data_IF_743407085308
#
_entry.id   IF_743407085308
#
_cell.length_a   1.000
_cell.length_b   1.000
_cell.length_c   1.000
_cell.angle_alpha   90.00
_cell.angle_beta   90.00
_cell.angle_gamma   90.00
#
_symmetry.space_group_name_H-M   'P 1'
#
loop_
_entity.id
_entity.type
_entity.pdbx_description
1 polymer ?
#
# COMPACT_ATOMS: atom_id res chain seq x y z
N UNK A 1 -20.28 -31.63 24.63
CA UNK A 1 -18.42 -31.59 24.33
C UNK A 1 -17.70 -32.32 23.53
N UNK A 2 -17.56 -32.48 22.64
CA UNK A 2 -15.99 -33.22 21.44
C UNK A 2 -15.67 -32.67 21.37
N UNK A 3 -14.25 -33.19 21.82
CA UNK A 3 -12.96 -32.73 22.01
C UNK A 3 -12.33 -32.81 20.46
N UNK A 4 -11.75 -31.55 20.07
CA UNK A 4 -11.42 -31.91 18.87
C UNK A 4 -9.68 -32.13 18.92
N UNK A 5 -9.22 -33.34 18.49
CA UNK A 5 -7.92 -34.01 18.66
C UNK A 5 -7.14 -32.78 17.07
N UNK A 6 -6.29 -32.33 18.05
CA UNK A 6 -5.32 -31.55 17.14
C UNK A 6 -4.38 -32.47 16.29
N UNK A 7 -4.65 -32.21 14.81
CA UNK A 7 -3.82 -33.30 14.23
C UNK A 7 -2.55 -32.78 14.69
N UNK A 8 -1.33 -33.88 13.91
CA UNK A 8 -0.26 -34.12 14.44
C UNK A 8 0.36 -33.20 13.23
N UNK A 9 1.30 -32.40 13.89
CA UNK A 9 1.98 -31.35 12.49
C UNK A 9 2.88 -32.75 11.48
N UNK A 10 2.41 -32.54 9.94
CA UNK A 10 2.94 -33.09 9.24
C UNK A 10 4.53 -32.85 8.79
N UNK A 11 5.78 -33.73 9.07
CA UNK A 11 7.11 -33.57 8.95
C UNK A 11 7.33 -32.58 7.79
N UNK A 12 7.67 -31.81 8.01
CA UNK A 12 8.53 -30.92 6.48
C UNK A 12 9.44 -31.95 5.81
N UNK A 13 8.70 -31.57 4.54
CA UNK A 13 9.45 -32.55 3.25
C UNK A 13 11.13 -32.48 3.31
N UNK A 14 11.56 -33.42 2.70
CA UNK A 14 13.06 -33.35 3.38
C UNK A 14 13.58 -32.19 2.18
N UNK A 15 14.83 -31.59 1.92
CA UNK A 15 15.35 -31.04 1.39
C UNK A 15 16.26 -31.76 0.57
N UNK A 16 16.74 -31.50 -0.98
CA UNK A 16 17.86 -31.68 -1.57
C UNK A 16 19.06 -32.04 -0.99
N UNK A 17 19.42 -30.75 0.41
CA UNK A 17 20.38 -30.72 1.30
C UNK A 17 20.72 -31.59 2.25
N UNK A 18 19.32 -31.28 2.79
CA UNK A 18 19.01 -32.63 3.70
C UNK A 18 19.20 -34.34 3.21
N UNK A 19 18.79 -34.78 2.37
CA UNK A 19 18.57 -35.77 1.63
C UNK A 19 20.24 -36.13 1.10
N UNK A 20 21.05 -35.40 0.83
CA UNK A 20 22.34 -35.72 0.40
C UNK A 20 22.97 -35.41 1.44
N UNK A 21 22.58 -35.64 2.60
CA UNK A 21 23.03 -35.40 3.97
C UNK A 21 24.30 -33.74 3.93
N UNK A 22 24.30 -32.74 3.44
CA UNK A 22 25.26 -32.03 3.65
C UNK A 22 24.18 -30.90 4.64
N UNK A 23 24.44 -31.03 5.60
CA UNK A 23 23.72 -29.64 6.80
C UNK A 23 23.95 -28.84 6.48
N UNK A 24 22.65 -27.99 6.88
CA UNK A 24 22.39 -26.80 6.80
C UNK A 24 24.20 -25.96 7.94
N UNK A 25 24.86 -26.73 8.36
CA UNK A 25 26.02 -26.26 8.84
C UNK A 25 27.27 -25.45 8.83
N UNK A 26 27.19 -25.50 7.08
CA UNK A 26 27.94 -24.97 6.88
C UNK A 26 28.78 -23.28 7.49
N UNK A 27 27.88 -22.88 8.82
CA UNK A 27 27.99 -21.71 9.55
C UNK A 27 29.01 -22.37 10.87
N UNK A 28 28.43 -23.56 11.51
CA UNK A 28 28.52 -24.53 12.62
C UNK A 28 29.88 -24.82 12.23
N UNK A 29 30.23 -25.78 10.86
CA UNK A 29 31.54 -26.29 10.38
C UNK A 29 32.67 -25.14 10.19
N UNK A 30 32.36 -23.83 9.12
CA UNK A 30 33.36 -22.95 9.60
C UNK A 30 33.67 -22.77 11.19
N UNK A 31 32.78 -22.12 12.13
CA UNK A 31 33.38 -21.80 13.58
C UNK A 31 33.43 -22.71 14.06
N UNK A 32 33.85 -24.57 13.67
CA UNK A 32 34.08 -25.19 14.41
C UNK A 32 35.80 -25.77 13.83
N UNK A 33 36.17 -25.19 12.50
CA UNK A 33 37.30 -24.94 11.92
C UNK A 33 38.01 -23.83 12.14
N UNK A 34 37.45 -22.60 12.66
CA UNK A 34 38.57 -21.36 12.92
C UNK A 34 38.86 -21.27 14.03
N UNK A 35 37.94 -21.74 15.14
CA UNK A 35 38.34 -21.98 16.87
C UNK A 35 38.31 -23.47 17.33
N UNK A 36 38.84 -24.45 16.07
CA UNK A 36 38.74 -25.77 16.89
C UNK A 36 40.17 -25.90 17.88
N UNK A 37 41.39 -25.04 17.89
CA UNK A 37 42.06 -25.50 19.05
C UNK A 37 41.64 -24.62 19.93
N UNK A 38 40.51 -24.23 20.30
CA UNK A 38 40.58 -23.50 21.27
C UNK A 38 40.76 -21.87 21.61
N UNK A 39 41.88 -21.34 20.36
CA UNK A 39 43.30 -20.64 20.84
C UNK A 39 42.52 -19.17 20.09
N UNK A 40 41.12 -18.75 19.61
CA UNK A 40 41.04 -17.66 19.54
C UNK A 40 39.47 -17.24 19.91
N UNK A 41 39.03 -17.40 21.44
CA UNK A 41 38.09 -17.20 22.15
C UNK A 41 36.74 -16.36 21.45
N UNK A 42 37.09 -15.52 20.52
CA UNK A 42 36.76 -14.07 20.08
C UNK A 42 36.11 -14.76 18.49
N UNK A 43 36.23 -15.32 18.64
CA UNK A 43 35.80 -16.43 17.02
C UNK A 43 34.92 -17.51 17.21
N UNK A 44 34.29 -17.58 18.37
CA UNK A 44 33.31 -18.81 18.63
C UNK A 44 31.97 -17.95 17.53
N UNK A 45 31.21 -19.17 17.14
CA UNK A 45 30.21 -18.81 16.72
C UNK A 45 28.97 -18.96 17.69
N UNK A 46 28.93 -17.08 17.97
CA UNK A 46 27.49 -17.02 18.55
C UNK A 46 26.41 -17.69 18.48
N UNK A 47 25.42 -17.82 18.80
CA UNK A 47 24.35 -18.42 18.80
C UNK A 47 23.21 -17.44 17.21
N UNK A 48 22.74 -18.27 16.30
CA UNK A 48 22.00 -17.25 15.50
C UNK A 48 21.01 -16.56 16.63
N UNK A 49 20.81 -15.31 15.91
CA UNK A 49 20.00 -14.83 16.65
C UNK A 49 18.36 -15.07 16.43
N UNK A 50 17.63 -15.31 17.13
CA UNK A 50 16.40 -15.97 17.44
C UNK A 50 15.21 -15.29 16.32
N UNK A 51 14.44 -15.85 15.14
CA UNK A 51 13.86 -14.67 14.73
C UNK A 51 12.32 -14.07 15.75
N UNK A 52 12.38 -12.75 15.58
CA UNK A 52 11.35 -11.89 16.23
C UNK A 52 9.87 -12.75 16.72
N UNK A 53 9.92 -13.26 15.53
CA UNK A 53 8.13 -14.12 15.68
C UNK A 53 8.39 -15.42 16.71
N UNK A 54 10.03 -16.18 17.16
CA UNK A 54 9.85 -17.04 17.85
C UNK A 54 9.30 -16.87 19.10
N UNK A 55 8.13 -17.87 20.34
CA UNK A 55 7.57 -17.34 21.37
C UNK A 55 8.46 -17.28 22.56
N UNK A 56 9.74 -17.90 22.07
CA UNK A 56 10.81 -17.56 23.84
C UNK A 56 11.10 -16.08 23.74
N UNK A 57 10.86 -15.07 22.51
CA UNK A 57 11.17 -13.66 22.40
C UNK A 57 9.89 -13.26 23.31
N UNK A 58 8.49 -13.72 23.18
CA UNK A 58 7.00 -13.12 24.20
C UNK A 58 7.87 -13.20 25.74
N UNK A 59 8.49 -14.09 26.02
CA UNK A 59 8.86 -14.61 27.26
C UNK A 59 10.20 -13.93 28.08
N UNK A 60 10.51 -12.84 26.49
CA UNK A 60 12.16 -11.82 27.03
C UNK A 60 11.95 -11.17 28.23
N UNK A 61 13.02 -10.82 28.92
CA UNK A 61 12.69 -10.16 30.17
C UNK A 61 12.43 -8.74 29.73
N UNK A 62 13.29 -8.66 28.27
CA UNK A 62 13.63 -7.13 27.82
C UNK A 62 12.57 -6.95 26.75
N UNK A 63 11.70 -5.64 27.66
CA UNK A 63 10.59 -5.43 27.22
C UNK A 63 10.23 -4.63 25.82
N UNK A 64 11.53 -4.13 25.15
CA UNK A 64 11.57 -3.94 23.59
C UNK A 64 11.64 -5.27 22.80
N UNK A 65 12.22 -5.90 23.18
CA UNK A 65 12.18 -7.49 22.63
C UNK A 65 10.96 -7.96 22.41
N UNK A 66 10.35 -7.99 23.93
CA UNK A 66 8.91 -8.75 24.23
C UNK A 66 8.02 -8.19 23.08
N UNK A 67 8.06 -6.64 23.00
CA UNK A 67 7.46 -5.40 22.12
C UNK A 67 7.16 -5.63 20.63
N UNK A 68 8.90 -6.01 20.65
CA UNK A 68 9.08 -7.03 18.65
C UNK A 68 8.47 -7.74 18.25
N UNK A 69 8.47 -8.72 18.88
CA UNK A 69 7.79 -10.55 19.20
C UNK A 69 6.29 -10.28 19.07
N UNK A 70 5.26 -9.39 19.40
CA UNK A 70 3.76 -9.21 19.91
C UNK A 70 3.64 -8.41 18.46
N UNK A 71 4.38 -7.39 17.83
CA UNK A 71 4.17 -6.78 17.15
C UNK A 71 4.39 -7.55 15.62
N UNK A 72 5.72 -8.24 15.62
CA UNK A 72 6.05 -8.99 14.64
C UNK A 72 4.94 -10.07 14.66
N UNK A 73 4.51 -10.92 15.36
CA UNK A 73 3.03 -11.92 15.32
C UNK A 73 2.12 -11.57 14.88
N UNK A 74 1.68 -10.23 15.10
CA UNK A 74 0.85 -9.63 14.32
C UNK A 74 0.87 -9.54 12.78
N UNK A 75 1.60 -8.84 12.48
CA UNK A 75 2.01 -8.61 11.40
C UNK A 75 2.13 -10.20 10.50
N UNK A 76 3.01 -11.31 10.90
CA UNK A 76 2.61 -12.19 10.33
C UNK A 76 1.54 -12.94 9.89
N UNK A 77 0.53 -12.36 10.49
CA UNK A 77 -1.14 -12.64 10.83
C UNK A 77 -1.47 -12.33 9.79
N UNK A 78 -1.26 -11.15 9.14
CA UNK A 78 -1.55 -10.29 8.14
C UNK A 78 -1.93 -11.24 6.85
N UNK A 79 -1.37 -11.96 6.14
CA UNK A 79 -1.72 -12.92 5.03
C UNK A 79 -3.00 -13.75 5.81
N UNK A 80 -3.30 -14.39 7.00
CA UNK A 80 -4.05 -15.09 7.40
C UNK A 80 -5.32 -14.32 7.76
N UNK A 81 -5.68 -13.08 8.00
CA UNK A 81 -6.44 -12.05 8.53
C UNK A 81 -6.72 -11.70 7.01
N UNK A 82 -6.25 -11.53 6.11
CA UNK A 82 -6.41 -11.37 4.70
C UNK A 82 -7.24 -12.38 4.49
N UNK A 83 -7.16 -13.32 4.35
CA UNK A 83 -7.50 -14.50 3.69
C UNK A 83 -9.05 -14.50 4.48
N UNK A 84 -9.08 -14.50 6.20
CA UNK A 84 -10.41 -14.72 6.97
C UNK A 84 -11.19 -13.24 5.92
N UNK A 85 -10.73 -12.47 6.25
CA UNK A 85 -11.42 -11.24 5.66
C UNK A 85 -12.23 -11.82 4.52
N UNK A 86 -11.33 -11.99 3.05
CA UNK A 86 -11.89 -12.49 1.72
C UNK A 86 -13.16 -13.15 2.27
N UNK A 87 -12.74 -14.53 3.19
CA UNK A 87 -14.09 -15.94 3.54
C UNK A 87 -15.43 -15.30 4.11
N UNK A 88 -15.23 -14.42 5.13
CA UNK A 88 -16.17 -13.48 6.09
C UNK A 88 -17.10 -12.62 4.70
N UNK A 89 -16.74 -11.70 3.78
CA UNK A 89 -17.31 -10.91 2.91
C UNK A 89 -17.77 -11.89 1.75
N UNK A 90 -17.24 -13.13 1.51
CA UNK A 90 -17.72 -13.58 0.67
C UNK A 90 -19.06 -15.18 1.02
N UNK A 91 -19.00 -14.98 2.36
CA UNK A 91 -20.11 -15.13 3.20
C UNK A 91 -21.41 -14.02 3.09
N UNK A 92 -20.57 -12.84 3.16
CA UNK A 92 -22.17 -11.73 3.74
C UNK A 92 -22.58 -11.82 4.74
N UNK A 93 -22.85 -10.75 5.15
CA UNK A 93 -23.33 -10.58 6.46
C UNK A 93 -24.95 -11.10 6.53
N UNK A 94 -25.20 -11.92 5.25
CA UNK A 94 -26.76 -12.32 5.59
C UNK A 94 -26.76 -13.41 6.37
N UNK A 95 -27.68 -14.68 5.96
CA UNK A 95 -27.70 -15.85 6.53
C UNK A 95 -27.14 -15.93 7.88
N UNK A 96 -25.62 -15.82 8.23
CA UNK A 96 -24.49 -16.04 9.01
C UNK A 96 -24.34 -14.73 10.07
N UNK A 97 -24.65 -14.26 10.55
CA UNK A 97 -24.87 -12.96 10.63
C UNK A 97 -26.25 -12.20 11.70
N UNK A 98 -26.96 -13.21 12.03
CA UNK A 98 -28.66 -13.18 12.90
C UNK A 98 -27.57 -12.16 14.17
N UNK A 99 -26.73 -12.92 14.51
CA UNK A 99 -25.96 -11.96 15.89
C UNK A 99 -25.04 -10.56 15.58
N UNK A 100 -25.01 -10.64 14.56
CA UNK A 100 -24.09 -9.45 14.43
C UNK A 100 -22.95 -9.33 14.40
N UNK A 101 -22.25 -10.92 15.06
CA UNK A 101 -20.78 -11.62 15.01
C UNK A 101 -19.89 -11.25 13.63
N UNK A 102 -20.75 -11.72 12.23
CA UNK A 102 -19.48 -11.17 11.26
C UNK A 102 -19.37 -9.97 10.78
N UNK A 103 -20.28 -8.68 11.29
CA UNK A 103 -20.52 -7.68 11.13
C UNK A 103 -19.33 -6.83 11.87
N UNK A 104 -19.29 -7.30 13.31
CA UNK A 104 -18.49 -7.20 14.46
C UNK A 104 -17.01 -7.22 13.73
N UNK A 105 -16.82 -8.72 13.44
CA UNK A 105 -15.83 -9.03 12.98
C UNK A 105 -14.77 -8.21 11.80
N UNK A 106 -15.45 -7.75 10.65
CA UNK A 106 -15.56 -6.41 9.93
C UNK A 106 -15.12 -5.22 9.98
N UNK A 107 -15.82 -4.68 11.73
CA UNK A 107 -15.21 -3.74 11.87
C UNK A 107 -14.31 -3.76 12.70
N UNK A 108 -14.02 -4.91 13.26
CA UNK A 108 -12.89 -4.76 14.00
C UNK A 108 -11.61 -5.07 13.47
N UNK A 109 -11.92 -5.57 12.16
CA UNK A 109 -10.74 -5.38 10.64
C UNK A 109 -10.46 -4.32 10.42
N UNK A 110 -11.72 -3.37 10.11
CA UNK A 110 -11.52 -1.99 9.41
C UNK A 110 -10.59 -1.07 10.37
N UNK A 111 -10.52 -1.31 11.90
CA UNK A 111 -9.49 -0.72 12.71
C UNK A 111 -8.49 -1.67 13.02
N UNK A 112 -7.76 -2.07 12.66
CA UNK A 112 -6.70 -3.17 12.32
C UNK A 112 -5.47 -2.36 12.32
N UNK A 113 -4.79 -2.60 12.64
CA UNK A 113 -3.00 -1.78 12.82
C UNK A 113 -2.78 -1.96 11.65
N UNK A 114 -2.50 -2.69 11.03
CA UNK A 114 -2.17 -3.20 9.26
C UNK A 114 -2.75 -2.34 8.43
N UNK A 115 -2.01 -0.98 7.71
CA UNK A 115 -3.11 -0.82 6.35
C UNK A 115 -3.69 -1.30 5.56
N UNK A 116 -2.45 -2.57 5.15
CA UNK A 116 -3.26 -3.44 4.06
C UNK A 116 -4.25 -4.30 4.47
N UNK A 117 -4.37 -4.46 5.63
CA UNK A 117 -5.41 -5.65 6.30
C UNK A 117 -6.69 -4.07 6.09
N UNK A 118 -6.75 -2.92 6.69
CA UNK A 118 -7.61 -2.36 6.44
C UNK A 118 -7.91 -2.12 5.02
N UNK A 119 -7.52 -1.80 4.22
CA UNK A 119 -7.61 -1.61 3.06
C UNK A 119 -8.30 -3.14 2.50
N UNK A 120 -7.97 -3.96 2.71
CA UNK A 120 -8.34 -5.06 2.08
C UNK A 120 -9.75 -5.68 2.60
N UNK A 121 -10.00 -5.27 3.81
CA UNK A 121 -11.70 -5.11 4.37
C UNK A 121 -12.56 -4.15 3.66
N UNK A 122 -11.78 -3.07 3.35
CA UNK A 122 -12.72 -1.84 2.72
C UNK A 122 -12.97 -2.34 1.07
N UNK A 123 -12.45 -3.21 0.12
CA UNK A 123 -12.50 -3.74 -0.93
C UNK A 123 -12.96 -4.63 -1.09
N UNK A 124 -12.92 -5.65 0.17
CA UNK A 124 -14.15 -6.82 0.25
C UNK A 124 -15.23 -6.36 0.74
N UNK A 125 -15.79 -5.49 1.10
CA UNK A 125 -16.80 -4.72 1.74
C UNK A 125 -17.52 -4.51 0.31
N UNK A 126 -16.79 -3.34 -0.42
CA UNK A 126 -16.87 -2.65 -1.65
C UNK A 126 -17.48 -3.53 -2.58
N UNK A 127 -16.72 -5.16 -3.14
CA UNK A 127 -16.93 -6.02 -3.92
C UNK A 127 -18.10 -6.96 -3.18
N UNK A 128 -18.74 -6.93 -1.88
CA UNK A 128 -20.12 -7.71 -1.44
C UNK A 128 -21.17 -7.06 -1.80
N UNK A 129 -21.18 -5.33 -1.26
CA UNK A 129 -21.94 -3.93 -2.10
C UNK A 129 -22.63 -4.51 -3.44
N UNK A 130 -21.32 -4.14 -4.33
CA UNK A 130 -21.51 -4.48 -6.01
C UNK A 130 -21.91 -6.16 -6.56
N UNK A 131 -21.83 -7.10 -5.52
CA UNK A 131 -22.21 -8.43 -5.58
C UNK A 131 -23.07 -9.00 -5.88
N UNK A 132 -24.07 -10.06 -6.75
CA UNK A 132 -25.20 -10.53 -6.43
C UNK A 132 -25.50 -11.12 -4.77
N UNK A 133 -26.75 -10.56 -4.71
CA UNK A 133 -27.49 -11.08 -3.58
C UNK A 133 -27.08 -12.34 -2.95
N UNK A 134 -27.28 -12.83 -1.78
CA UNK A 134 -27.26 -14.00 -1.17
C UNK A 134 -28.14 -15.16 -1.67
N UNK A 135 -27.96 -15.80 -2.34
CA UNK A 135 -29.40 -16.52 -2.59
C UNK A 135 -30.12 -17.41 -1.75
N UNK A 136 -30.06 -17.67 -0.62
CA UNK A 136 -30.27 -18.17 0.67
C UNK A 136 -31.47 -16.97 1.64
N UNK A 137 -30.91 -15.90 1.93
CA UNK A 137 -31.59 -14.60 2.18
C UNK A 137 -32.15 -13.28 1.52
N UNK A 138 -31.53 -13.29 0.05
CA UNK A 138 -31.83 -12.19 -0.76
C UNK A 138 -31.22 -10.59 -0.08
N UNK A 139 -30.69 -10.90 1.18
CA UNK A 139 -29.97 -9.45 2.00
C UNK A 139 -28.57 -9.55 1.12
N UNK A 140 -28.59 -8.21 0.01
CA UNK A 140 -27.33 -7.69 -0.60
C UNK A 140 -26.16 -7.53 0.00
N UNK A 141 -25.85 -7.31 1.17
CA UNK A 141 -24.56 -6.62 1.60
C UNK A 141 -24.53 -6.59 3.17
N UNK A 142 -23.44 -6.33 3.47
CA UNK A 142 -22.92 -6.21 4.68
C UNK A 142 -23.17 -4.25 5.38
N UNK A 143 -24.29 -4.28 4.73
CA UNK A 143 -24.25 -2.96 4.55
C UNK A 143 -25.27 -1.78 5.59
N UNK A 144 -24.95 -2.49 6.87
CA UNK A 144 -26.31 -2.11 8.37
C UNK A 144 -25.64 -0.94 8.49
N UNK A 145 -26.12 -0.43 9.25
CA UNK A 145 -25.70 1.38 9.55
C UNK A 145 -24.65 0.99 11.20
N UNK A 146 -24.18 0.30 11.49
CA UNK A 146 -23.34 -0.11 12.67
C UNK A 146 -21.67 -0.10 11.04
N UNK A 147 -22.18 -0.90 10.20
CA UNK A 147 -21.04 -0.80 9.16
C UNK A 147 -20.93 0.71 8.23
N UNK A 148 -22.09 0.79 8.14
CA UNK A 148 -22.37 2.71 7.38
C UNK A 148 -21.38 3.55 8.62
N UNK A 149 -21.79 3.85 9.60
CA UNK A 149 -21.29 4.69 10.23
C UNK A 149 -19.44 4.35 10.31
N UNK A 150 -19.39 3.08 10.66
CA UNK A 150 -17.94 3.00 10.29
C UNK A 150 -17.15 3.62 8.97
N UNK A 151 -17.72 3.17 8.08
CA UNK A 151 -17.23 3.45 7.22
C UNK A 151 -16.94 4.86 6.41
N UNK A 152 -18.14 5.36 7.12
CA UNK A 152 -18.36 7.27 7.07
C UNK A 152 -17.22 7.68 7.86
N UNK A 153 -17.26 7.59 9.29
CA UNK A 153 -16.22 7.50 9.68
C UNK A 153 -15.02 7.23 8.95
N UNK A 154 -14.33 6.51 8.64
CA UNK A 154 -13.04 5.71 7.76
C UNK A 154 -12.57 6.89 6.94
N UNK A 155 -13.58 7.11 5.84
CA UNK A 155 -13.22 8.21 4.66
C UNK A 155 -13.20 9.15 5.43
N UNK A 156 -14.14 10.10 6.19
CA UNK A 156 -14.65 11.83 6.20
C UNK A 156 -14.49 12.31 7.75
N UNK A 157 -14.03 11.31 8.99
CA UNK A 157 -13.83 11.36 10.23
C UNK A 157 -12.23 12.43 10.22
N UNK A 158 -12.80 13.62 10.85
CA UNK A 158 -11.49 14.51 11.21
C UNK A 158 -11.19 14.43 12.33
N UNK A 159 -10.36 14.53 12.96
CA UNK A 159 -9.44 15.17 14.17
C UNK A 159 -10.07 16.63 14.56
N UNK A 160 -9.69 17.04 15.94
CA UNK A 160 -9.84 18.72 16.19
C UNK A 160 -8.60 19.23 15.64
N UNK A 161 -7.88 18.92 15.30
CA UNK A 161 -6.90 19.55 14.23
C UNK A 161 -6.76 19.31 12.37
N UNK A 162 -8.01 18.89 12.41
CA UNK A 162 -8.40 18.69 10.75
C UNK A 162 -7.78 17.80 10.16
N UNK A 163 -6.96 17.16 10.55
CA UNK A 163 -6.01 15.55 10.30
C UNK A 163 -7.61 14.86 10.15
N UNK A 164 -7.56 13.86 9.23
CA UNK A 164 -8.14 12.79 9.17
C UNK A 164 -7.72 11.65 9.73
N UNK A 165 -8.86 11.13 10.57
CA UNK A 165 -8.89 10.07 11.39
C UNK A 165 -8.04 8.89 10.65
N UNK A 166 -8.53 8.57 9.82
CA UNK A 166 -7.97 7.16 9.31
C UNK A 166 -6.56 8.39 8.38
N UNK A 167 -5.22 7.62 8.67
CA UNK A 167 -4.47 8.49 8.10
C UNK A 167 -3.61 7.67 6.24
N UNK A 168 -3.94 6.80 5.95
CA UNK A 168 -3.97 6.32 4.35
C UNK A 168 -4.69 6.76 3.75
N UNK A 169 -4.66 7.74 2.62
CA UNK A 169 -5.44 8.23 1.43
C UNK A 169 -5.77 6.86 0.99
N UNK A 170 -5.22 6.05 0.55
CA UNK A 170 -5.88 4.60 0.03
C UNK A 170 -7.03 3.90 1.26
N UNK A 171 -6.93 4.05 2.12
CA UNK A 171 -7.67 3.18 2.93
C UNK A 171 -9.25 4.49 3.15
N UNK A 172 -9.02 5.60 2.87
CA UNK A 172 -10.27 6.37 2.92
C UNK A 172 -10.72 6.45 1.51
N UNK A 173 -10.28 6.44 0.68
CA UNK A 173 -10.56 6.63 -0.62
C UNK A 173 -11.59 5.21 -0.92
N UNK A 174 -11.06 3.68 -0.26
CA UNK A 174 -11.46 2.80 -0.64
C UNK A 174 -12.92 2.76 0.50
N UNK A 175 -13.19 3.18 1.52
CA UNK A 175 -14.02 3.54 2.69
C UNK A 175 -15.37 4.46 1.56
N UNK A 176 -14.63 5.33 0.80
CA UNK A 176 -15.90 6.30 0.67
C UNK A 176 -16.31 5.36 -0.33
N UNK A 177 -15.53 4.96 -1.70
CA UNK A 177 -15.98 3.72 -2.90
C UNK A 177 -16.99 2.77 -1.45
N UNK A 178 -16.69 2.07 -0.76
CA UNK A 178 -17.24 1.00 -0.11
C UNK A 178 -19.07 1.66 -0.04
N UNK A 179 -18.98 3.16 1.04
CA UNK A 179 -20.09 3.63 1.05
C UNK A 179 -20.99 4.22 0.40
N UNK A 180 -20.54 4.28 -1.09
CA UNK A 180 -21.25 4.65 -2.11
C UNK A 180 -22.06 3.34 -2.49
N UNK A 181 -20.95 2.15 -2.86
CA UNK A 181 -21.57 1.16 -3.47
C UNK A 181 -23.42 0.17 -2.10
N UNK A 182 -22.85 0.80 -1.23
CA UNK A 182 -24.07 0.35 -0.06
C UNK A 182 -25.06 1.14 0.05
N UNK A 183 -25.18 2.15 -0.57
CA UNK A 183 -26.20 2.85 -0.63
C UNK A 183 -26.09 3.99 -1.75
N UNK A 184 -26.65 3.56 -3.21
CA UNK A 184 -26.63 3.79 -4.13
C UNK A 184 -27.49 5.11 -3.85
N UNK A 185 -27.46 6.57 -4.05
CA UNK A 185 -27.52 7.81 -4.12
C UNK A 185 -28.14 8.48 -2.27
N UNK A 186 -27.59 7.55 -1.53
CA UNK A 186 -27.48 8.82 -0.28
C UNK A 186 -26.51 9.65 -0.33
N UNK A 187 -27.19 10.85 -0.37
CA UNK A 187 -26.41 12.14 0.02
C UNK A 187 -25.23 11.88 0.88
N UNK A 188 -23.88 12.28 0.77
CA UNK A 188 -23.03 11.74 1.82
C UNK A 188 -23.70 12.42 3.34
N UNK A 189 -23.89 11.27 3.77
CA UNK A 189 -24.28 11.33 5.07
C UNK A 189 -23.20 12.49 5.78
N UNK A 190 -24.33 14.06 6.01
CA UNK A 190 -24.04 15.07 6.66
C UNK A 190 -22.94 14.44 7.39
N UNK A 191 -21.82 14.03 7.83
CA UNK A 191 -21.07 13.21 9.51
C UNK A 191 -21.71 14.03 10.59
N UNK A 192 -22.83 13.50 11.21
CA UNK A 192 -23.50 13.13 12.27
C UNK A 192 -22.24 14.48 12.69
N UNK A 193 -22.70 15.60 13.11
CA UNK A 193 -22.77 17.09 14.14
C UNK A 193 -23.58 16.99 14.65
N UNK A 194 -23.89 15.57 15.60
CA UNK A 194 -24.43 15.31 17.14
C UNK A 194 -23.36 16.32 17.71
N UNK A 195 -23.48 17.71 17.71
CA UNK A 195 -22.81 18.49 18.99
C UNK A 195 -23.53 17.58 19.87
N UNK A 196 -23.00 17.23 20.90
CA UNK A 196 -23.43 16.86 22.52
C UNK A 196 -24.26 17.67 22.48
N UNK A 197 -25.30 16.80 22.94
CA UNK A 197 -26.73 17.65 23.04
C UNK A 197 -26.35 17.60 25.15
N UNK A 198 -25.74 18.47 25.48
CA UNK A 198 -25.85 18.94 26.24
C UNK A 198 -27.00 19.74 27.27
N UNK A 199 -27.96 18.53 27.79
CA UNK A 199 -28.78 18.63 28.47
C UNK A 199 -29.39 17.45 28.89
N UNK A 200 -28.46 17.03 29.97
CA UNK A 200 -28.95 15.63 30.76
C UNK A 200 -29.01 16.47 32.14
N UNK A 201 -29.71 16.80 33.27
CA UNK A 201 -30.01 17.60 34.34
C UNK A 201 -28.92 17.03 35.22
N UNK A 202 -27.63 18.05 35.57
CA UNK A 202 -27.36 17.57 36.69
C UNK A 202 -27.98 17.21 37.68
N UNK A 203 -27.79 16.17 38.06
CA UNK A 203 -28.02 15.94 39.63
C UNK A 203 -27.49 16.52 40.76
N UNK A 204 -27.76 17.37 41.34
CA UNK A 204 -27.13 17.46 42.40
C UNK A 204 -26.97 16.53 43.18
N UNK A 205 -25.54 16.49 43.93
CA UNK A 205 -24.86 15.72 44.99
C UNK A 205 -25.75 15.78 46.52
N UNK A 206 -26.13 15.08 46.55
CA UNK A 206 -26.71 15.37 47.62
C UNK A 206 -25.37 15.29 49.27
N UNK A 207 -25.21 15.99 49.88
CA UNK A 207 -24.68 15.95 50.93
C UNK A 207 -24.16 14.55 51.25
N UNK A 208 -22.89 14.41 51.43
CA UNK A 208 -22.51 12.88 52.11
C UNK A 208 -22.04 13.36 53.44
N UNK A 209 -22.61 12.68 54.43
CA UNK A 209 -22.16 13.42 55.93
C UNK A 209 -20.24 12.76 55.76
N UNK A 210 -19.65 13.93 56.78
CA UNK A 210 -17.96 13.82 56.90
C UNK A 210 -18.29 12.79 58.23
N UNK A 211 -17.45 11.59 57.28
CA UNK A 211 -16.48 10.67 58.40
C UNK A 211 -15.24 11.21 58.51
N UNK A 212 -15.00 10.85 59.95
CA UNK A 212 -13.69 11.39 60.87
C UNK A 212 -12.73 10.20 60.41
N UNK A 213 -11.66 11.14 60.43
CA UNK A 213 -9.97 10.78 60.02
C UNK A 213 -9.83 9.69 60.73
N UNK A 214 -9.82 8.41 60.06
CA UNK A 214 -8.65 7.46 60.61
C UNK A 214 -6.96 7.84 60.41
N UNK A 215 -6.56 8.22 61.26
CA UNK A 215 -4.71 8.26 60.43
C UNK A 215 -4.33 6.78 59.96
N UNK A 216 -4.15 6.24 58.93
CA UNK A 216 -3.36 5.30 58.42
C UNK A 216 -1.59 5.60 58.43
N UNK A 217 -0.98 5.29 58.86
CA UNK A 217 0.61 5.09 59.43
C UNK A 217 1.00 3.99 58.28
N UNK A 218 1.74 5.18 57.18
CA UNK A 218 2.73 4.07 55.98
C UNK A 218 3.63 4.20 56.30
N UNK A 219 4.39 2.72 56.02
CA UNK A 219 5.60 2.33 56.31
C UNK A 219 6.66 2.73 55.50
N UNK A 220 7.64 3.30 55.90
CA UNK A 220 8.70 4.38 55.38
C UNK A 220 9.76 2.78 54.90
N UNK A 221 9.52 2.41 53.65
CA UNK A 221 9.74 1.58 52.64
C UNK A 221 10.48 1.59 50.91
N UNK A 222 9.54 2.93 50.62
CA UNK A 222 9.69 3.10 49.60
C UNK A 222 10.24 4.27 48.86
N UNK A 223 11.47 4.71 49.82
CA UNK A 223 12.54 5.78 49.18
C UNK A 223 13.96 5.64 48.63
N UNK A 224 13.73 4.16 48.40
CA UNK A 224 15.28 3.79 48.58
C UNK A 224 15.13 3.40 46.75
N UNK A 225 14.41 3.51 46.01
CA UNK A 225 14.32 3.23 44.55
C UNK A 225 14.37 3.59 43.68
N UNK A 226 14.20 5.05 43.74
CA UNK A 226 14.04 6.15 43.01
C UNK A 226 15.39 6.97 42.54
N UNK A 227 16.65 7.05 43.46
CA UNK A 227 17.77 7.63 43.31
C UNK A 227 19.02 6.54 42.31
N UNK A 228 18.59 4.96 42.25
CA UNK A 228 19.21 4.11 41.74
C UNK A 228 18.93 4.53 39.78
N UNK A 229 17.83 5.00 39.52
CA UNK A 229 17.28 5.11 38.06
C UNK A 229 17.46 6.40 37.23
N UNK A 230 18.00 7.34 38.47
CA UNK A 230 18.82 8.58 37.93
C UNK A 230 20.09 8.21 37.38
N UNK A 231 20.97 7.20 38.01
CA UNK A 231 21.99 7.40 37.83
C UNK A 231 22.62 6.86 36.76
N UNK A 232 21.67 5.53 36.27
CA UNK A 232 21.92 5.01 34.76
C UNK A 232 21.65 5.44 33.77
N UNK A 233 20.85 6.67 33.54
CA UNK A 233 20.21 7.79 32.36
C UNK A 233 21.80 8.24 32.05
N UNK A 234 22.41 8.49 32.79
CA UNK A 234 24.09 9.46 32.87
C UNK A 234 25.20 8.70 32.03
N UNK A 235 25.20 7.20 31.90
CA UNK A 235 26.03 6.33 31.61
C UNK A 235 25.93 6.19 29.67
N UNK A 236 24.87 5.95 29.80
CA UNK A 236 24.11 5.54 27.91
C UNK A 236 24.97 6.91 27.24
N UNK A 237 24.48 8.11 27.63
CA UNK A 237 24.98 9.82 26.67
C UNK A 237 26.65 10.05 26.26
N UNK A 238 27.22 8.68 27.22
CA UNK A 238 28.57 9.01 26.53
C UNK A 238 29.09 7.85 25.54
N UNK A 239 28.33 6.72 25.53
CA UNK A 239 28.90 5.61 24.67
C UNK A 239 28.51 5.93 23.11
N UNK A 240 27.31 6.38 22.83
CA UNK A 240 26.97 6.70 21.75
C UNK A 240 27.98 8.02 20.79
N UNK A 241 29.08 8.42 21.51
CA UNK A 241 29.81 9.92 20.32
C UNK A 241 31.05 8.80 20.31
N UNK A 242 31.56 7.46 20.42
CA UNK A 242 32.34 6.40 20.16
C UNK A 242 32.62 5.50 18.59
N UNK A 243 31.26 5.67 18.24
CA UNK A 243 30.71 4.84 17.17
C UNK A 243 30.60 5.27 16.16
N UNK A 244 31.54 6.33 14.98
CA UNK A 244 31.40 6.74 14.00
C UNK A 244 33.07 5.90 13.29
N UNK A 245 32.64 5.01 12.23
CA UNK A 245 34.15 5.14 11.83
C UNK A 245 34.41 3.71 11.46
N UNK A 246 33.61 2.91 10.41
CA UNK A 246 33.56 2.09 9.33
C UNK A 246 33.00 1.89 8.56
N UNK A 247 33.10 2.59 7.26
CA UNK A 247 32.47 2.45 6.52
C UNK A 247 33.14 0.97 5.89
N UNK A 248 32.55 -0.29 5.55
CA UNK A 248 33.22 -1.41 4.46
C UNK A 248 31.99 -1.52 3.16
N UNK A 249 32.84 -0.98 2.17
CA UNK A 249 32.34 -1.09 1.38
C UNK A 249 32.72 -2.94 0.92
N UNK A 250 31.69 -3.73 0.22
CA UNK A 250 31.32 -4.89 -0.42
C UNK A 250 30.65 -4.96 -1.86
N UNK A 251 31.76 -4.29 -3.17
CA UNK A 251 31.22 -4.91 -4.30
C UNK A 251 30.93 -6.35 -4.23
N UNK A 252 30.10 -6.60 -4.93
CA UNK A 252 29.48 -8.26 -5.54
C UNK A 252 29.31 -7.60 -7.18
N UNK A 253 30.00 -8.14 -7.50
CA UNK A 253 29.86 -8.49 -9.16
C UNK A 253 29.56 -10.42 -9.08
N UNK A 254 28.29 -10.05 -10.22
CA UNK A 254 28.04 -11.08 -11.35
C UNK A 254 27.70 -12.34 -11.03
N UNK A 255 27.06 -12.97 -11.87
CA UNK A 255 26.60 -14.13 -12.54
C UNK A 255 24.89 -14.20 -12.75
N UNK A 256 25.34 -13.94 -14.22
CA UNK A 256 25.21 -15.00 -15.43
C UNK A 256 23.35 -15.79 -15.24
N UNK A 257 22.63 -14.98 -15.70
CA UNK A 257 21.37 -16.07 -16.15
C UNK A 257 21.35 -16.86 -17.57
N UNK A 258 21.00 -17.95 -17.92
CA UNK A 258 20.90 -18.69 -19.32
C UNK A 258 19.54 -18.16 -20.23
N UNK A 259 19.91 -17.75 -21.09
CA UNK A 259 19.21 -17.60 -22.26
C UNK A 259 17.32 -18.71 -21.99
N UNK A 260 17.03 -18.32 -22.55
CA UNK A 260 15.50 -18.68 -23.14
C UNK A 260 14.96 -18.01 -24.84
N UNK A 261 15.08 -19.20 -25.45
CA UNK A 261 14.72 -18.90 -27.02
C UNK A 261 13.15 -18.97 -27.01
N UNK A 262 12.51 -18.43 -28.07
CA UNK A 262 10.96 -17.91 -28.41
C UNK A 262 10.48 -19.15 -28.87
N UNK A 263 8.95 -19.27 -28.61
CA UNK A 263 8.19 -19.80 -29.56
C UNK A 263 6.97 -19.13 -29.83
N UNK A 264 6.56 -18.67 -31.00
CA UNK A 264 5.33 -18.68 -31.84
C UNK A 264 4.20 -18.52 -31.29
N UNK A 265 3.32 -17.58 -31.29
CA UNK A 265 2.23 -17.51 -32.10
C UNK A 265 1.62 -17.67 -33.55
N UNK A 266 0.69 -18.02 -34.05
CA UNK A 266 -0.90 -17.08 -33.81
C UNK A 266 -2.65 -18.41 -33.95
N UNK A 267 -2.97 -17.89 -33.16
CA UNK A 267 -3.94 -18.27 -33.72
C UNK A 267 -5.38 -16.99 -33.66
N UNK A 268 -5.72 -17.13 -35.21
CA UNK A 268 -6.55 -15.87 -35.31
C UNK A 268 -7.92 -16.40 -35.73
N UNK A 269 -9.02 -15.55 -35.15
CA UNK A 269 -10.54 -15.66 -35.08
C UNK A 269 -10.73 -14.19 -35.32
N UNK A 270 -11.34 -13.77 -36.87
CA UNK A 270 -11.92 -12.88 -37.52
C UNK A 270 -13.24 -13.33 -36.94
N UNK A 271 -14.23 -12.53 -36.85
CA UNK A 271 -15.79 -12.74 -37.06
C UNK A 271 -16.45 -11.23 -37.19
N UNK A 272 -17.09 -10.71 -38.28
CA UNK A 272 -17.64 -9.55 -38.49
C UNK A 272 -19.00 -9.63 -37.68
N UNK A 273 -19.16 -8.55 -37.75
CA UNK A 273 -21.09 -8.02 -37.78
C UNK A 273 -20.93 -6.76 -37.72
N UNK A 274 -21.71 -6.48 -39.19
CA UNK A 274 -22.32 -5.25 -39.52
C UNK A 274 -23.97 -5.18 -38.72
N UNK A 275 -24.20 -3.87 -38.81
CA UNK A 275 -25.80 -3.27 -38.51
C UNK A 275 -25.88 -2.52 -37.11
N UNK A 276 -26.38 -1.44 -37.06
CA UNK A 276 -27.50 -0.58 -38.55
C UNK A 276 -27.33 0.84 -37.26
N UNK A 277 -26.86 1.84 -38.48
CA UNK A 277 -27.73 3.07 -37.84
C UNK A 277 -28.98 3.33 -37.31
N UNK A 278 -29.02 4.18 -36.53
CA UNK A 278 -30.51 5.36 -36.13
C UNK A 278 -29.80 6.57 -36.50
N UNK A 279 -30.46 7.37 -37.07
CA UNK A 279 -30.29 8.82 -37.10
C UNK A 279 -30.86 9.42 -36.00
N UNK A 280 -31.09 10.29 -35.21
CA UNK A 280 -31.51 10.89 -33.84
C UNK A 280 -31.11 12.60 -34.84
N UNK A 281 -32.04 13.35 -35.62
CA UNK A 281 -31.87 14.91 -35.75
C UNK A 281 -32.34 15.21 -34.78
N UNK A 282 -31.62 16.42 -33.27
CA UNK A 282 -32.19 17.40 -32.96
C UNK A 282 -30.74 18.45 -33.10
N UNK A 283 -31.51 19.73 -33.71
CA UNK A 283 -30.93 20.47 -33.74
C UNK A 283 -30.58 22.14 -32.90
N UNK A 284 -30.25 22.44 -33.38
CA UNK A 284 -29.52 23.91 -32.57
C UNK A 284 -29.10 24.28 -31.12
N UNK A 285 -28.00 23.96 -30.45
CA UNK A 285 -27.40 25.57 -29.75
C UNK A 285 -26.05 25.52 -30.09
N UNK A 286 -25.58 26.41 -31.46
CA UNK A 286 -24.08 25.81 -32.08
C UNK A 286 -23.29 27.20 -31.10
N UNK A 287 -23.12 27.07 -29.85
CA UNK A 287 -21.89 27.83 -29.77
C UNK A 287 -20.69 27.32 -30.45
N UNK A 288 -19.91 28.23 -30.68
CA UNK A 288 -18.47 27.98 -31.06
C UNK A 288 -17.32 26.84 -30.92
N UNK A 289 -17.85 25.25 -31.42
CA UNK A 289 -17.29 24.42 -30.90
C UNK A 289 -15.81 24.47 -31.40
N UNK A 290 -14.62 24.62 -30.91
CA UNK A 290 -13.17 24.68 -31.27
C UNK A 290 -13.35 23.35 -31.70
N UNK A 291 -12.35 23.55 -33.17
CA UNK A 291 -12.49 21.87 -33.59
C UNK A 291 -11.06 21.54 -33.05
N UNK A 292 -11.44 20.31 -32.71
CA UNK A 292 -9.95 19.34 -32.07
C UNK A 292 -9.38 19.03 -32.96
N UNK A 293 -8.41 19.72 -32.89
CA UNK A 293 -6.71 19.23 -33.69
C UNK A 293 -6.94 17.67 -34.23
N UNK A 294 -6.20 17.68 -34.97
CA UNK A 294 -6.15 16.44 -35.97
C UNK A 294 -5.35 15.29 -34.94
N UNK A 295 -4.57 15.60 -34.63
CA UNK A 295 -3.44 14.48 -33.77
C UNK A 295 -4.19 14.16 -32.96
N UNK A 296 -5.22 14.97 -31.81
CA UNK A 296 -5.73 14.70 -30.57
C UNK A 296 -7.12 14.38 -30.95
N UNK A 297 -7.67 14.52 -32.44
CA UNK A 297 -8.30 13.33 -32.65
C UNK A 297 -8.06 11.81 -32.97
N UNK A 298 -7.00 11.80 -33.57
CA UNK A 298 -6.24 10.72 -33.62
C UNK A 298 -5.75 9.87 -32.04
N UNK A 299 -5.43 10.55 -31.44
CA UNK A 299 -4.93 9.89 -29.89
C UNK A 299 -6.47 9.69 -29.36
N UNK A 300 -7.44 10.32 -29.19
CA UNK A 300 -9.10 9.91 -28.88
C UNK A 300 -9.28 8.35 -29.53
N UNK A 301 -8.89 8.71 -31.00
CA UNK A 301 -9.19 7.24 -31.48
C UNK A 301 -8.43 5.60 -30.86
N UNK A 302 -6.86 6.49 -31.00
CA UNK A 302 -6.56 5.03 -30.31
C UNK A 302 -6.47 4.53 -28.86
N UNK A 303 -6.76 5.70 -28.09
CA UNK A 303 -7.38 5.38 -26.76
C UNK A 303 -9.00 4.70 -26.59
N UNK A 304 -9.56 4.69 -27.83
CA UNK A 304 -10.50 4.09 -27.54
C UNK A 304 -10.48 2.51 -28.10
N UNK A 305 -9.50 2.07 -29.13
CA UNK A 305 -9.25 1.17 -29.90
C UNK A 305 -8.50 0.21 -28.59
N UNK A 306 -7.65 0.94 -27.58
CA UNK A 306 -6.42 -0.04 -26.48
C UNK A 306 -6.99 0.61 -25.29
N UNK A 307 -7.97 0.09 -24.58
CA UNK A 307 -8.09 0.69 -23.10
C UNK A 307 -7.64 0.29 -22.19
N UNK A 308 -6.64 -0.38 -22.05
CA UNK A 308 -5.42 -1.08 -21.20
C UNK A 308 -4.71 -0.30 -20.55
N UNK A 309 -5.42 0.54 -19.93
CA UNK A 309 -3.98 1.71 -18.88
C UNK A 309 -4.40 1.59 -17.51
N UNK A 310 -4.43 0.20 -16.91
CA UNK A 310 -4.39 -0.38 -15.79
C UNK A 310 -2.97 -0.26 -15.01
N UNK A 311 -1.68 0.09 -15.56
CA UNK A 311 -0.75 -0.75 -15.41
C UNK A 311 0.45 0.73 -14.87
N UNK A 312 0.14 2.12 -15.42
CA UNK A 312 1.27 3.22 -15.15
C UNK A 312 1.06 3.34 -14.09
N UNK A 313 1.88 4.08 -13.33
CA UNK A 313 2.26 4.61 -11.73
C UNK A 313 1.85 5.97 -11.67
N UNK A 314 1.08 6.25 -10.80
CA UNK A 314 0.66 7.73 -10.93
C UNK A 314 1.98 8.52 -11.34
N UNK A 315 1.61 9.37 -11.99
CA UNK A 315 2.60 10.80 -11.49
C UNK A 315 1.91 12.13 -11.81
N UNK A 316 1.73 12.38 -10.13
CA UNK A 316 1.37 13.57 -9.68
C UNK A 316 1.57 14.89 -10.34
N UNK A 317 3.14 14.98 -10.63
CA UNK A 317 3.73 16.17 -10.82
C UNK A 317 4.08 16.41 -12.45
N UNK A 318 3.15 15.46 -13.47
CA UNK A 318 3.38 15.76 -14.66
C UNK A 318 2.43 14.96 -15.28
N UNK A 319 2.64 14.01 -16.12
CA UNK A 319 1.64 13.39 -17.49
C UNK A 319 2.44 12.16 -17.56
N UNK A 320 1.45 10.98 -18.40
CA UNK A 320 1.86 9.64 -18.47
C UNK A 320 1.52 9.62 -20.15
N UNK A 321 2.45 9.09 -20.47
CA UNK A 321 2.42 8.23 -21.84
C UNK A 321 1.65 7.39 -22.22
N UNK A 322 0.36 7.66 -23.03
CA UNK A 322 -0.85 6.86 -23.47
C UNK A 322 -0.34 5.89 -24.61
N UNK A 323 0.14 6.77 -25.68
CA UNK A 323 0.36 6.01 -26.86
C UNK A 323 1.52 6.80 -27.40
N UNK A 324 2.28 5.81 -28.25
CA UNK A 324 3.43 6.40 -29.16
C UNK A 324 3.02 6.36 -30.57
N UNK A 325 3.12 7.01 -31.25
CA UNK A 325 3.17 6.85 -32.95
C UNK A 325 4.08 6.83 -33.30
N UNK A 326 4.99 5.51 -34.31
CA UNK A 326 6.45 5.98 -34.40
C UNK A 326 6.47 6.54 -35.66
N UNK A 327 5.76 6.68 -36.28
CA UNK A 327 5.49 7.11 -37.86
C UNK A 327 5.75 8.51 -38.06
N UNK A 328 5.02 9.16 -37.41
CA UNK A 328 4.96 11.07 -36.64
C UNK A 328 6.10 11.24 -35.76
N UNK A 329 6.95 10.35 -34.98
CA UNK A 329 7.60 10.34 -33.90
C UNK A 329 6.83 11.26 -32.94
N UNK A 330 5.97 10.90 -32.56
CA UNK A 330 4.89 11.57 -31.86
C UNK A 330 3.92 10.99 -30.33
N UNK A 331 4.27 11.21 -29.17
CA UNK A 331 4.04 10.65 -27.90
C UNK A 331 2.74 11.23 -28.05
N UNK A 332 1.70 10.54 -27.26
CA UNK A 332 0.17 11.09 -26.75
C UNK A 332 0.54 10.96 -24.68
N UNK A 333 0.41 11.78 -24.56
CA UNK A 333 0.44 12.28 -23.20
C UNK A 333 -0.80 12.79 -22.42
N UNK A 334 -1.04 11.84 -21.06
CA UNK A 334 -2.39 12.23 -20.67
C UNK A 334 -1.62 12.71 -18.94
N UNK A 335 -2.31 14.22 -18.64
CA UNK A 335 -1.64 14.61 -17.32
C UNK A 335 -3.49 14.88 -16.02
N UNK A 336 -2.81 14.02 -15.03
CA UNK A 336 -4.15 13.63 -14.16
C UNK A 336 -4.73 14.77 -14.13
N UNK A 337 -4.51 16.22 -13.99
CA UNK A 337 -5.52 17.43 -14.25
C UNK A 337 -6.17 17.34 -15.31
N UNK A 338 -7.54 17.26 -15.57
CA UNK A 338 -7.74 17.44 -16.80
C UNK A 338 -8.42 18.94 -17.43
N UNK A 339 -7.56 19.73 -16.07
CA UNK A 339 -8.28 21.02 -16.76
C UNK A 339 -6.77 21.78 -17.06
N UNK A 340 -5.65 20.91 -16.90
CA UNK A 340 -4.41 21.51 -17.42
C UNK A 340 -4.75 21.89 -18.61
N UNK A 341 -3.87 22.86 -19.17
CA UNK A 341 -3.16 22.70 -20.46
C UNK A 341 -2.21 23.37 -20.91
N UNK A 342 -1.13 22.72 -21.19
CA UNK A 342 0.55 22.87 -21.53
C UNK A 342 0.57 23.93 -22.30
N UNK A 343 0.93 25.05 -22.29
CA UNK A 343 1.56 25.62 -24.01
C UNK A 343 2.18 24.71 -25.13
N UNK A 344 2.07 24.96 -25.67
CA UNK A 344 2.81 24.59 -26.95
C UNK A 344 3.80 25.27 -26.83
N UNK A 345 5.14 24.54 -27.72
CA UNK A 345 6.70 24.42 -27.13
C UNK A 345 7.43 24.44 -25.56
N UNK A 346 6.63 24.33 -24.96
CA UNK A 346 6.76 23.99 -23.57
C UNK A 346 8.00 22.59 -23.60
N UNK A 347 8.54 22.29 -22.95
CA UNK A 347 9.78 21.31 -22.98
C UNK A 347 9.28 20.48 -21.48
N UNK A 348 9.42 19.11 -22.23
CA UNK A 348 8.86 18.30 -20.83
C UNK A 348 9.90 17.24 -21.11
N UNK A 349 10.99 16.54 -20.15
CA UNK A 349 11.80 15.32 -19.47
C UNK A 349 10.75 14.32 -19.42
N UNK A 350 10.58 13.16 -20.56
CA UNK A 350 10.37 11.73 -20.62
C UNK A 350 11.32 10.75 -19.65
N UNK A 351 10.56 10.26 -18.99
CA UNK A 351 11.41 9.39 -18.04
C UNK A 351 10.52 8.29 -18.24
N UNK A 352 11.44 6.62 -17.91
CA UNK A 352 10.72 5.87 -17.67
C UNK A 352 9.84 5.21 -16.52
N UNK A 353 8.66 4.53 -16.41
CA UNK A 353 8.09 3.97 -15.35
C UNK A 353 9.34 3.79 -14.28
N UNK A 354 8.95 4.27 -12.79
CA UNK A 354 9.92 3.52 -12.09
C UNK A 354 10.05 1.91 -11.65
N UNK A 355 8.93 1.77 -12.15
CA UNK A 355 8.63 -0.12 -11.74
C UNK A 355 9.26 -0.69 -13.20
N UNK A 356 9.77 0.01 -13.96
CA UNK A 356 10.74 -0.53 -15.64
C UNK A 356 11.55 0.09 -15.74
N UNK A 357 12.82 -0.38 -14.51
CA UNK A 357 14.12 -0.07 -15.15
C UNK A 357 15.15 -0.12 -15.96
N UNK A 358 14.15 0.24 -17.30
CA UNK A 358 14.73 0.05 -18.67
C UNK A 358 13.78 0.72 -19.92
N UNK A 359 13.87 2.14 -20.20
CA UNK A 359 13.21 3.09 -21.20
C UNK A 359 13.93 4.28 -21.90
N UNK A 360 13.18 5.02 -22.46
CA UNK A 360 13.56 6.22 -22.89
C UNK A 360 14.29 7.10 -21.96
N UNK A 361 14.85 7.67 -22.15
CA UNK A 361 15.02 9.33 -20.82
C UNK A 361 15.27 10.04 -21.81
N UNK A 362 15.02 11.58 -21.97
CA UNK A 362 15.60 12.82 -22.43
C UNK A 362 14.16 14.00 -23.01
N UNK A 363 14.62 14.75 -23.87
CA UNK A 363 14.00 16.22 -23.62
C UNK A 363 13.00 16.05 -24.69
N UNK A 364 11.61 16.26 -24.73
CA UNK A 364 10.87 16.43 -25.70
C UNK A 364 9.95 17.73 -25.24
N UNK A 365 9.48 18.22 -27.08
CA UNK A 365 8.22 19.76 -27.14
C UNK A 365 7.22 19.26 -27.45
N UNK A 366 6.16 20.41 -26.09
CA UNK A 366 4.80 19.72 -26.95
C UNK A 366 4.47 20.46 -27.81
N UNK A 367 4.32 20.19 -29.26
CA UNK A 367 3.75 20.33 -30.39
C UNK A 367 2.09 20.71 -30.52
N UNK A 368 1.28 19.86 -29.51
CA UNK A 368 0.08 20.31 -29.40
C UNK A 368 -0.71 19.86 -28.26
N UNK A 369 -1.45 20.41 -27.98
CA UNK A 369 -1.81 20.62 -26.38
C UNK A 369 -3.80 20.70 -26.32
N UNK A 370 -4.92 19.81 -25.71
CA UNK A 370 -5.86 20.66 -25.14
C UNK A 370 -5.74 19.90 -23.52
N UNK A 371 -6.84 20.54 -22.91
CA UNK A 371 -7.29 20.21 -21.21
C UNK A 371 -7.32 18.79 -21.13
N UNK A 372 -6.21 18.59 -20.48
CA UNK A 372 -5.22 17.01 -19.96
C UNK A 372 -4.80 16.54 -20.85
N UNK A 373 -4.32 16.81 -22.56
CA UNK A 373 -3.50 15.80 -23.30
C UNK A 373 -2.38 16.59 -23.73
N UNK A 374 -1.44 16.38 -23.86
CA UNK A 374 -0.61 17.03 -25.18
C UNK A 374 0.27 15.72 -25.73
N UNK A 375 0.68 16.79 -26.77
CA UNK A 375 1.21 15.72 -28.17
C UNK A 375 2.55 15.74 -28.00
N UNK A 376 3.70 15.09 -27.81
CA UNK A 376 4.92 15.75 -27.85
C UNK A 376 5.95 15.09 -29.17
N UNK A 377 7.08 15.87 -29.16
CA UNK A 377 8.14 15.07 -30.27
C UNK A 377 9.74 15.48 -29.20
N UNK A 378 10.13 14.61 -29.80
CA UNK A 378 11.34 14.92 -29.42
C UNK A 378 12.35 15.74 -30.05
N UNK A 379 13.68 16.08 -29.30
CA UNK A 379 14.42 17.55 -29.56
C UNK A 379 15.65 16.52 -30.70
N UNK A 380 15.44 15.43 -30.26
CA UNK A 380 16.86 14.82 -30.38
C UNK A 380 17.05 13.47 -31.22
N UNK A 381 17.54 13.03 -32.02
CA UNK A 381 17.47 11.48 -32.42
C UNK A 381 17.45 10.62 -32.05
N UNK A 382 17.89 10.32 -30.52
CA UNK A 382 18.04 9.26 -29.64
C UNK A 382 17.51 8.85 -28.96
N UNK A 383 17.31 7.54 -28.95
CA UNK A 383 16.52 6.82 -28.07
C UNK A 383 15.16 6.61 -28.25
N UNK A 384 15.00 7.53 -29.54
CA UNK A 384 13.43 7.64 -29.89
C UNK A 384 12.32 6.09 -30.10
N UNK A 385 13.07 4.86 -30.05
CA UNK A 385 12.44 3.54 -30.41
C UNK A 385 12.59 2.98 -28.77
N UNK A 386 13.08 3.56 -28.07
CA UNK A 386 12.40 2.86 -26.41
C UNK A 386 11.11 3.63 -25.44
N UNK A 387 10.49 4.32 -25.93
CA UNK A 387 9.34 4.57 -25.39
C UNK A 387 8.52 3.82 -25.40
N UNK A 388 7.88 3.84 -24.06
CA UNK A 388 6.76 2.79 -23.73
C UNK A 388 5.82 3.77 -22.73
N UNK A 389 4.07 2.86 -23.30
CA UNK A 389 3.24 3.51 -22.68
C UNK A 389 3.47 3.05 -21.01
N UNK A 390 2.69 3.77 -20.41
CA UNK A 390 3.37 4.26 -18.84
C UNK A 390 4.53 5.27 -18.61
N UNK A 391 5.31 5.80 -19.52
CA UNK A 391 6.56 6.80 -19.17
C UNK A 391 5.65 7.89 -18.57
N UNK A 392 6.64 8.62 -17.90
CA UNK A 392 6.49 9.72 -17.29
C UNK A 392 6.79 11.04 -18.00
N UNK A 393 5.93 11.85 -18.32
CA UNK A 393 6.43 13.55 -18.66
C UNK A 393 6.37 14.03 -17.89
N UNK A 394 7.44 15.02 -17.51
CA UNK A 394 7.41 15.80 -16.04
C UNK A 394 7.88 16.65 -16.60
N UNK A 395 7.19 17.89 -15.81
CA UNK A 395 7.50 19.73 -16.46
C UNK A 395 9.11 19.71 -15.65
N UNK A 396 9.99 20.71 -16.53
CA UNK A 396 10.88 21.10 -15.85
C UNK A 396 12.44 21.05 -16.26
N UNK A 397 13.48 20.96 -15.61
CA UNK A 397 15.13 20.85 -16.25
C UNK A 397 15.43 19.91 -15.84
N UNK A 398 16.41 19.15 -16.43
CA UNK A 398 16.81 17.61 -16.52
C UNK A 398 17.46 17.79 -15.14
N UNK A 399 17.28 16.55 -14.27
CA UNK A 399 17.73 16.32 -12.93
C UNK A 399 19.10 16.39 -13.40
N UNK A 400 20.04 17.49 -12.47
CA UNK A 400 21.32 17.14 -12.50
C UNK A 400 21.91 15.94 -12.45
N UNK A 401 22.00 14.82 -13.67
CA UNK A 401 22.83 14.02 -13.86
C UNK A 401 24.41 14.09 -13.39
N UNK A 402 24.49 14.55 -12.34
CA UNK A 402 26.49 13.96 -12.14
C UNK A 402 26.80 12.71 -12.46
N UNK A 403 27.71 13.52 -13.84
CA UNK A 403 28.35 12.29 -14.62
C UNK A 403 29.22 12.01 -13.29
N UNK A 404 29.75 10.78 -13.48
CA UNK A 404 30.73 10.32 -12.95
C UNK A 404 31.53 11.01 -13.39
N UNK A 405 32.73 11.57 -12.76
CA UNK A 405 34.45 12.41 -13.38
C UNK A 405 35.06 10.83 -13.32
N UNK A 406 35.14 10.55 -14.63
CA UNK A 406 35.87 9.45 -15.31
C UNK A 406 37.42 10.37 -15.30
N UNK A 407 38.42 10.02 -13.96
CA UNK A 407 39.57 9.88 -14.14
C UNK A 407 40.34 9.34 -14.86
N UNK A 408 40.21 9.76 -16.42
CA UNK A 408 41.58 8.97 -17.27
C UNK A 408 43.03 8.62 -16.16
N UNK A 409 43.88 7.47 -16.21
CA UNK A 409 44.83 7.50 -15.76
C UNK A 409 45.79 8.15 -16.69
#
# INVERSE_FOLDING_TARGET
VFGQAAAAPVPAPSTLWSFLGIPQGVKKVQGALTNRRGNRPGTEPKDALKALNDPANLESPDAAIKRAAEIKKAEDLKPQKIKAIKYLASIGCGCYDKDGSVTDALVAAAEDCTEDVRLATMRQIHSAATGKCCSNCGQVCCCNDKMLKKLAQIAYERDEFGCYAEPSKRVRCAAASALAACCPGSVPLEVLQEEPNETAPEKTPEPVPEREKQQDVVPEREKVLDERVSAEHHLNDRNMKSANGAEFSMNLQGSNEPERLPMSTPFNWNRSREGAASRSTTDSMAGQRQSVPAGIARMRNILASHPSHGSASPNPQGGVVLAYDESSKTAYVHFENAAATVPVGTMLHLRPDPRIASGFNGMWQVVESTAGCANLQPLGPDGIERIRIGDHAIFGTPAVVVAPISFTR
#
